data_IF_891637481006
#
_entry.id   IF_891637481006
#
_cell.length_a   1.000
_cell.length_b   1.000
_cell.length_c   1.000
_cell.angle_alpha   90.00
_cell.angle_beta   90.00
_cell.angle_gamma   90.00
#
_symmetry.space_group_name_H-M   'P 1'
#
loop_
_entity.id
_entity.type
_entity.pdbx_description
1 polymer ?
#
# COMPACT_ATOMS: atom_id res chain seq x y z
N UNK A 1 -2.25 -30.72 44.45
CA UNK A 1 -1.48 -30.44 42.71
C UNK A 1 -1.72 -29.34 41.99
N UNK A 2 -0.33 -28.30 42.28
CA UNK A 2 -1.04 -26.99 42.09
C UNK A 2 -0.70 -27.19 40.21
N UNK A 3 -1.66 -26.72 39.47
CA UNK A 3 -1.93 -26.50 38.79
C UNK A 3 -1.07 -25.67 37.68
N UNK A 4 -0.17 -26.50 36.67
CA UNK A 4 1.15 -25.77 36.04
C UNK A 4 0.43 -24.93 35.10
N UNK A 5 0.95 -23.56 35.46
CA UNK A 5 0.49 -22.12 34.81
C UNK A 5 1.74 -22.60 33.45
N UNK A 6 0.35 -22.81 32.24
CA UNK A 6 0.97 -22.50 30.68
C UNK A 6 2.12 -21.14 30.34
N UNK A 7 3.27 -20.99 30.22
CA UNK A 7 4.45 -19.96 29.84
C UNK A 7 3.03 -19.03 28.73
N UNK A 8 2.84 -17.78 29.62
CA UNK A 8 2.59 -16.52 28.20
C UNK A 8 3.94 -16.53 27.61
N UNK A 9 3.72 -16.69 26.19
CA UNK A 9 4.51 -16.86 25.07
C UNK A 9 4.88 -15.39 25.20
N UNK A 10 6.11 -14.86 25.41
CA UNK A 10 6.68 -13.44 25.44
C UNK A 10 6.29 -12.85 23.89
N UNK A 11 5.12 -11.98 24.23
CA UNK A 11 4.87 -10.99 22.88
C UNK A 11 5.84 -10.34 22.58
N UNK A 12 6.03 -10.88 21.55
CA UNK A 12 6.75 -10.16 20.94
C UNK A 12 6.76 -8.62 20.33
N UNK A 13 7.84 -7.27 20.49
CA UNK A 13 7.13 -6.04 20.00
C UNK A 13 6.71 -5.96 18.94
N UNK A 14 6.57 -6.80 18.02
CA UNK A 14 5.72 -7.47 16.59
C UNK A 14 4.90 -7.80 16.45
N UNK A 15 3.83 -7.74 17.63
CA UNK A 15 2.52 -8.53 17.70
C UNK A 15 1.63 -7.85 17.07
N UNK A 16 1.54 -7.49 15.91
CA UNK A 16 0.54 -6.87 14.70
C UNK A 16 -0.61 -7.52 15.02
N UNK A 17 -0.93 -8.61 15.39
CA UNK A 17 -2.30 -9.18 15.70
C UNK A 17 -3.34 -8.51 16.36
N UNK A 18 -2.98 -7.34 17.05
CA UNK A 18 -4.25 -6.38 17.67
C UNK A 18 -4.53 -5.15 16.66
N UNK A 19 -3.76 -5.11 15.20
CA UNK A 19 -4.20 -3.95 14.32
C UNK A 19 -4.62 -4.92 13.33
N UNK A 20 -4.98 -6.10 13.07
CA UNK A 20 -5.62 -6.45 12.61
C UNK A 20 -7.21 -7.47 12.95
N UNK A 21 -7.87 -6.75 12.45
CA UNK A 21 -9.50 -7.47 12.53
C UNK A 21 -9.60 -9.22 12.64
N UNK A 22 -10.41 -9.80 12.67
CA UNK A 22 -10.78 -11.49 12.79
C UNK A 22 -10.73 -11.57 11.20
N UNK A 23 -11.96 -10.91 10.60
CA UNK A 23 -12.26 -10.94 9.85
C UNK A 23 -10.72 -10.93 8.50
N UNK A 24 -10.28 -9.90 8.48
CA UNK A 24 -9.12 -9.86 7.83
C UNK A 24 -8.11 -11.18 8.06
N UNK A 25 -7.73 -11.12 9.04
CA UNK A 25 -7.39 -12.14 9.38
C UNK A 25 -7.83 -13.63 8.95
N UNK A 26 -8.63 -14.03 8.37
CA UNK A 26 -9.43 -14.89 7.54
C UNK A 26 -8.96 -15.13 6.43
N UNK A 27 -9.47 -14.15 6.40
CA UNK A 27 -9.47 -13.80 4.53
C UNK A 27 -7.69 -13.53 3.87
N UNK A 28 -6.61 -13.60 4.83
CA UNK A 28 -5.34 -13.39 4.34
C UNK A 28 -4.92 -14.60 5.27
N UNK A 29 -5.42 -15.45 6.20
CA UNK A 29 -4.39 -16.54 6.73
C UNK A 29 -3.61 -17.70 5.76
N UNK A 30 -3.79 -17.44 4.58
CA UNK A 30 -3.06 -18.50 3.91
C UNK A 30 -1.56 -17.91 3.27
N UNK A 31 -1.48 -16.68 3.61
CA UNK A 31 0.01 -15.55 3.32
C UNK A 31 0.42 -15.26 4.74
N UNK A 32 -0.45 -14.86 5.99
CA UNK A 32 -0.30 -14.87 7.03
C UNK A 32 -1.27 -13.56 7.56
N UNK A 33 -1.67 -14.00 8.68
CA UNK A 33 -3.02 -12.86 9.26
C UNK A 33 -2.41 -11.30 9.43
N UNK A 34 -1.42 -10.66 9.71
CA UNK A 34 -0.63 -9.94 9.83
C UNK A 34 -0.07 -9.11 8.58
N UNK A 35 -0.18 -9.94 7.83
CA UNK A 35 0.70 -9.52 6.18
C UNK A 35 -0.30 -8.32 5.33
N UNK A 36 -1.48 -8.27 5.52
CA UNK A 36 -2.00 -7.22 4.95
C UNK A 36 -1.96 -5.80 6.15
N UNK A 37 -1.86 -5.66 6.74
CA UNK A 37 -1.50 -4.59 7.90
C UNK A 37 -0.41 -4.22 7.74
N UNK A 38 0.96 -4.79 7.11
CA UNK A 38 2.26 -4.75 7.15
C UNK A 38 2.00 -3.84 6.06
N UNK A 39 1.56 -4.25 5.25
CA UNK A 39 1.80 -4.00 3.61
C UNK A 39 0.88 -2.54 3.83
N UNK A 40 -0.25 -2.63 3.96
CA UNK A 40 -1.00 -1.63 4.30
C UNK A 40 -0.19 -0.14 5.03
N UNK A 41 0.41 -0.81 6.09
CA UNK A 41 1.61 0.32 6.80
C UNK A 41 2.74 0.77 6.38
N UNK A 42 3.24 -0.61 5.61
CA UNK A 42 4.38 0.03 4.12
C UNK A 42 3.92 1.04 3.05
N UNK A 43 2.68 0.84 2.51
CA UNK A 43 2.17 1.60 1.90
C UNK A 43 1.73 3.71 2.28
N UNK A 44 1.85 3.60 3.98
CA UNK A 44 1.49 4.53 4.23
C UNK A 44 2.83 5.20 4.38
N UNK A 45 3.72 4.60 4.66
CA UNK A 45 4.72 5.30 4.82
C UNK A 45 6.06 5.37 3.43
N UNK A 46 5.40 4.41 2.92
CA UNK A 46 5.91 5.29 1.04
C UNK A 46 5.23 6.66 0.68
N UNK A 47 4.30 6.60 0.26
CA UNK A 47 3.02 7.36 0.16
C UNK A 47 3.34 8.61 0.63
N UNK A 48 3.38 8.41 2.64
CA UNK A 48 3.69 10.10 3.25
C UNK A 48 5.14 10.32 2.81
N UNK A 49 5.75 9.43 2.59
CA UNK A 49 7.51 10.38 2.10
C UNK A 49 7.24 10.79 0.78
N UNK A 50 6.81 10.14 -0.16
CA UNK A 50 6.22 10.60 -1.55
C UNK A 50 5.78 11.82 -1.68
N UNK A 51 4.72 12.16 -0.58
CA UNK A 51 3.76 13.64 -0.64
C UNK A 51 4.36 14.70 -0.26
N UNK A 52 5.42 14.61 1.29
CA UNK A 52 6.25 15.27 1.53
C UNK A 52 7.19 15.65 0.56
N UNK A 53 7.75 14.52 0.19
CA UNK A 53 8.84 14.85 -1.25
C UNK A 53 8.04 16.17 -2.16
N UNK A 54 7.28 15.64 -2.72
CA UNK A 54 6.33 16.40 -3.66
C UNK A 54 6.05 18.05 -3.06
N UNK A 55 5.39 17.91 -2.24
CA UNK A 55 5.27 19.54 -0.91
C UNK A 55 6.36 19.96 -1.38
N UNK A 56 7.46 19.55 -1.07
CA UNK A 56 8.68 20.61 -0.54
C UNK A 56 9.11 20.79 -2.41
N UNK A 57 9.40 19.81 -2.73
CA UNK A 57 9.52 20.11 -4.68
C UNK A 57 8.53 21.26 -5.11
N UNK A 58 7.23 20.84 -4.64
CA UNK A 58 6.54 22.44 -5.54
C UNK A 58 6.61 23.40 -5.07
N UNK A 59 6.25 23.50 -3.77
CA UNK A 59 7.06 24.85 -3.04
C UNK A 59 8.43 25.44 -3.06
N UNK A 60 9.65 24.45 -3.63
CA UNK A 60 10.95 25.18 -4.05
C UNK A 60 10.91 25.62 -5.26
N UNK A 61 10.65 24.50 -5.88
CA UNK A 61 11.51 24.60 -7.34
C UNK A 61 10.52 24.61 -8.51
N UNK A 62 9.09 24.07 -8.61
CA UNK A 62 8.08 24.17 -9.70
C UNK A 62 7.27 25.17 -9.65
N UNK A 63 7.42 26.34 -9.15
CA UNK A 63 6.63 26.97 -8.60
C UNK A 63 7.86 28.44 -9.13
N UNK A 64 9.00 28.08 -9.23
CA UNK A 64 10.08 29.27 -9.82
C UNK A 64 9.14 30.28 -11.32
N UNK A 65 9.67 31.44 -11.33
CA UNK A 65 8.77 32.62 -12.32
C UNK A 65 9.67 32.04 -13.85
N UNK A 66 10.75 30.87 -13.39
CA UNK A 66 11.60 30.71 -14.93
C UNK A 66 10.89 29.35 -15.70
N UNK A 67 9.53 28.79 -14.81
CA UNK A 67 8.76 27.57 -14.99
C UNK A 67 7.81 28.02 -15.79
N UNK A 68 8.01 27.47 -17.72
CA UNK A 68 7.41 27.77 -18.19
C UNK A 68 5.57 27.07 -18.45
N UNK A 69 5.60 26.07 -17.16
CA UNK A 69 4.33 25.47 -16.81
C UNK A 69 3.36 26.14 -16.29
N UNK A 70 3.79 27.26 -15.53
CA UNK A 70 2.97 28.45 -15.05
C UNK A 70 3.16 28.51 -13.78
N UNK A 71 2.06 28.99 -12.59
CA UNK A 71 2.26 28.69 -11.24
C UNK A 71 1.22 27.62 -11.06
N UNK A 72 1.36 26.74 -10.26
CA UNK A 72 0.45 25.70 -9.81
C UNK A 72 0.36 24.44 -10.54
N UNK A 73 1.08 24.70 -11.72
CA UNK A 73 0.74 23.56 -12.43
C UNK A 73 1.75 21.88 -11.87
N UNK A 74 2.50 22.17 -10.93
CA UNK A 74 3.20 20.68 -10.44
C UNK A 74 2.52 20.67 -9.39
N UNK A 75 1.07 21.19 -8.70
CA UNK A 75 0.41 20.62 -7.56
C UNK A 75 -0.44 20.08 -8.15
N UNK A 76 -1.13 19.95 -9.95
CA UNK A 76 -1.87 19.09 -10.85
C UNK A 76 -1.03 18.39 -11.28
N UNK A 77 -0.12 18.50 -11.47
CA UNK A 77 0.97 17.08 -12.20
C UNK A 77 1.05 15.84 -10.60
N UNK A 78 1.40 16.50 -10.03
CA UNK A 78 2.99 15.66 -8.71
C UNK A 78 1.44 14.97 -7.75
N UNK A 79 0.51 15.61 -7.34
CA UNK A 79 -0.41 15.86 -6.01
C UNK A 79 -1.30 14.62 -6.25
N UNK A 80 -2.19 14.55 -7.62
CA UNK A 80 -3.49 13.50 -7.35
C UNK A 80 -3.20 12.11 -6.98
N UNK A 81 -2.57 11.41 -7.69
CA UNK A 81 -2.35 10.10 -7.87
C UNK A 81 -1.57 9.98 -5.81
N UNK A 82 -0.31 10.52 -6.11
CA UNK A 82 0.03 10.57 -4.39
C UNK A 82 -0.78 10.48 -3.02
N UNK A 83 -1.92 12.11 -3.60
CA UNK A 83 -2.28 12.04 -2.39
C UNK A 83 -3.57 10.85 -2.31
N UNK A 84 -3.98 11.06 -3.32
CA UNK A 84 -5.31 9.75 -3.40
C UNK A 84 -4.38 8.60 -3.10
N UNK A 85 -2.96 8.04 -2.96
CA UNK A 85 -3.03 6.90 -2.64
C UNK A 85 -2.80 7.37 -1.22
N UNK A 86 -2.17 7.77 -0.48
CA UNK A 86 -2.11 8.29 0.71
C UNK A 86 -3.55 8.24 1.49
N UNK A 87 -4.41 8.35 1.21
CA UNK A 87 -5.68 8.26 1.73
C UNK A 87 -6.12 7.39 1.65
N UNK A 88 -6.26 6.48 0.58
CA UNK A 88 -6.61 5.20 0.55
C UNK A 88 -5.91 4.68 1.26
N UNK A 89 -4.60 4.31 1.01
CA UNK A 89 -4.05 3.70 2.58
C UNK A 89 -3.67 3.48 3.90
N UNK A 90 -3.94 5.11 4.17
CA UNK A 90 -5.23 5.10 5.67
C UNK A 90 -6.16 4.59 5.85
N UNK A 91 -7.37 4.44 4.85
CA UNK A 91 -8.40 4.16 4.67
C UNK A 91 -8.05 2.58 4.66
N UNK A 92 -7.25 1.83 3.58
CA UNK A 92 -6.90 0.34 3.98
C UNK A 92 -6.56 -0.08 5.50
N UNK A 93 -5.66 0.55 6.34
CA UNK A 93 -5.54 0.22 7.41
C UNK A 93 -7.06 0.61 8.68
N UNK A 94 -7.82 1.65 8.16
CA UNK A 94 -8.45 1.21 9.08
C UNK A 94 -9.54 -0.11 8.32
N UNK A 95 -9.75 -0.28 7.53
CA UNK A 95 -10.25 -1.36 7.38
C UNK A 95 -9.39 -2.81 7.16
N UNK A 96 -7.99 -2.99 7.56
CA UNK A 96 -7.75 -3.89 8.43
C UNK A 96 -7.82 -3.91 9.66
N UNK A 97 -7.73 -2.90 10.38
CA UNK A 97 -8.37 -3.15 11.83
C UNK A 97 -9.40 -3.32 12.15
N UNK A 98 -10.88 -2.52 11.44
CA UNK A 98 -12.12 -2.55 12.18
C UNK A 98 -12.90 -3.74 11.14
N UNK A 99 -12.73 -3.48 10.24
CA UNK A 99 -13.48 -4.45 8.49
C UNK A 99 -13.02 -5.34 7.93
N UNK A 100 -13.14 -5.57 7.01
CA UNK A 100 -12.87 -6.85 6.24
C UNK A 100 -12.13 -6.61 5.18
N UNK A 101 -11.00 -7.23 5.01
CA UNK A 101 -10.17 -6.37 4.16
C UNK A 101 -9.76 -7.71 2.82
N UNK A 102 -10.66 -7.51 1.89
CA UNK A 102 -10.01 -8.49 1.22
C UNK A 102 -8.84 -8.80 0.05
N UNK A 103 -8.53 -9.63 0.18
CA UNK A 103 -7.12 -9.87 -0.75
C UNK A 103 -8.03 -9.70 -2.46
N UNK A 104 -9.12 -9.77 -2.67
CA UNK A 104 -9.58 -9.47 -4.34
C UNK A 104 -9.79 -7.62 -4.35
N UNK A 105 -10.22 -7.03 -2.84
CA UNK A 105 -10.62 -5.59 -3.11
C UNK A 105 -9.24 -5.05 -2.99
N UNK A 106 -7.80 -5.82 -2.46
CA UNK A 106 -6.11 -5.18 -2.22
C UNK A 106 -5.75 -5.09 -3.23
N UNK A 107 -6.43 -6.17 -4.70
CA UNK A 107 -5.74 -6.69 -5.86
C UNK A 107 -6.54 -5.66 -6.77
N UNK A 108 -7.47 -5.48 -6.42
CA UNK A 108 -8.22 -3.95 -7.19
C UNK A 108 -7.49 -2.91 -7.23
N UNK A 109 -7.73 -2.38 -5.77
CA UNK A 109 -7.12 -1.05 -5.85
C UNK A 109 -5.96 -0.74 -6.03
N UNK A 110 -4.81 -1.58 -5.59
CA UNK A 110 -3.44 -1.40 -5.92
C UNK A 110 -2.83 -1.89 -7.22
N UNK A 111 -3.68 -2.40 -8.20
CA UNK A 111 -3.58 -2.22 -9.78
C UNK A 111 -3.74 -1.15 -10.28
N UNK A 112 -4.78 -0.63 -10.06
CA UNK A 112 -5.57 0.58 -10.01
C UNK A 112 -4.43 1.78 -9.73
N UNK A 113 -4.05 1.50 -8.40
CA UNK A 113 -3.11 2.57 -7.54
C UNK A 113 -1.66 2.55 -8.45
N UNK A 114 -0.98 1.72 -8.29
CA UNK A 114 0.25 0.45 -9.08
C UNK A 114 0.29 1.65 -10.64
N UNK A 115 -0.91 0.99 -11.63
CA UNK A 115 -1.07 1.62 -13.06
C UNK A 115 -1.01 3.44 -12.85
N UNK A 116 -1.58 4.11 -11.76
CA UNK A 116 -1.59 5.71 -11.75
C UNK A 116 -0.75 6.52 -11.44
N UNK A 117 0.37 5.14 -10.49
CA UNK A 117 1.26 6.49 -10.35
C UNK A 117 2.09 6.24 -11.18
N UNK A 118 2.13 5.16 -11.83
CA UNK A 118 3.30 4.94 -13.30
C UNK A 118 2.86 5.93 -14.04
N UNK A 119 1.91 6.35 -14.49
CA UNK A 119 1.47 7.09 -15.61
C UNK A 119 1.76 8.83 -14.98
N UNK A 120 1.59 8.88 -13.86
CA UNK A 120 1.96 10.23 -13.05
C UNK A 120 3.14 10.54 -12.79
N UNK A 121 3.97 9.36 -12.86
CA UNK A 121 5.49 9.88 -12.62
C UNK A 121 6.10 9.62 -13.99
N UNK A 122 5.68 9.44 -14.91
CA UNK A 122 6.05 9.19 -16.22
C UNK A 122 5.86 11.01 -16.77
N UNK A 123 4.53 11.30 -16.70
CA UNK A 123 4.27 12.64 -16.99
C UNK A 123 4.52 13.82 -15.79
N UNK A 124 5.51 13.32 -15.01
CA UNK A 124 6.16 14.55 -13.94
C UNK A 124 7.80 14.80 -14.53
N UNK A 125 8.31 13.10 -14.67
CA UNK A 125 9.42 13.21 -15.60
C UNK A 125 9.43 14.23 -17.21
N UNK A 126 8.42 13.72 -18.23
CA UNK A 126 8.44 14.45 -19.34
C UNK A 126 7.93 15.89 -19.44
N UNK A 127 7.30 16.60 -18.27
CA UNK A 127 7.42 17.65 -18.14
C UNK A 127 8.01 18.69 -17.48
N UNK A 128 9.14 17.95 -16.66
CA UNK A 128 10.07 18.28 -15.77
C UNK A 128 11.30 17.90 -16.27
N UNK A 129 11.78 17.20 -16.80
CA UNK A 129 12.92 16.79 -17.59
C UNK A 129 13.98 18.07 -17.41
N UNK A 130 13.24 19.09 -18.26
CA UNK A 130 14.86 20.18 -18.32
C UNK A 130 14.99 21.05 -16.80
N UNK A 131 14.06 20.82 -15.86
CA UNK A 131 14.07 21.29 -14.73
C UNK A 131 14.51 20.50 -13.30
N UNK A 132 15.60 21.28 -12.95
CA UNK A 132 16.72 21.23 -11.82
C UNK A 132 16.34 19.42 -11.37
N UNK A 133 15.48 19.47 -10.10
CA UNK A 133 15.35 18.57 -9.38
C UNK A 133 14.02 18.71 -9.39
N UNK A 134 13.31 19.03 -10.11
CA UNK A 134 11.47 18.94 -10.27
C UNK A 134 10.73 17.40 -10.73
N UNK A 135 12.10 17.04 -11.48
CA UNK A 135 11.25 15.23 -12.15
C UNK A 135 11.93 14.26 -10.42
N UNK A 136 12.24 14.85 -9.54
CA UNK A 136 12.18 14.02 -7.97
C UNK A 136 11.10 12.96 -7.41
N UNK A 137 10.07 13.43 -7.60
CA UNK A 137 8.93 13.44 -6.89
C UNK A 137 8.95 11.80 -7.34
N UNK A 138 8.84 11.70 -9.29
CA UNK A 138 8.55 10.33 -9.80
C UNK A 138 9.31 9.31 -9.58
N UNK A 139 10.71 9.74 -8.58
CA UNK A 139 10.93 8.14 -8.38
C UNK A 139 10.30 8.07 -7.03
N UNK A 140 10.17 8.71 -6.06
CA UNK A 140 9.13 8.56 -5.13
C UNK A 140 7.74 7.65 -5.31
N UNK A 141 7.12 8.43 -6.13
CA UNK A 141 5.94 7.55 -6.96
C UNK A 141 6.50 6.03 -7.67
N UNK A 142 7.41 6.15 -8.50
CA UNK A 142 8.03 4.71 -8.66
C UNK A 142 8.70 3.65 -7.58
N UNK A 143 8.89 3.92 -6.60
CA UNK A 143 9.02 3.22 -5.22
C UNK A 143 7.70 2.92 -4.69
N UNK A 144 6.41 3.68 -4.46
CA UNK A 144 5.29 3.54 -4.33
C UNK A 144 4.71 2.51 -5.26
N UNK A 145 4.51 2.81 -6.56
CA UNK A 145 3.81 1.71 -7.12
C UNK A 145 5.24 -0.03 -7.02
N UNK A 146 6.11 0.32 -6.80
CA UNK A 146 6.83 -0.88 -6.88
C UNK A 146 6.06 -1.67 -5.46
N UNK A 147 6.06 -0.94 -4.62
CA UNK A 147 5.14 -1.12 -3.16
C UNK A 147 3.91 -2.11 -3.18
N UNK A 148 2.93 -1.41 -4.26
CA UNK A 148 1.35 -0.94 -4.52
C UNK A 148 2.00 -2.75 -5.65
N UNK A 149 2.95 -3.15 -6.25
CA UNK A 149 2.69 -4.81 -6.87
C UNK A 149 3.18 -5.31 -5.77
N UNK A 150 4.15 -5.39 -5.17
CA UNK A 150 4.45 -6.66 -3.84
C UNK A 150 3.08 -6.33 -3.36
N UNK A 151 2.16 -5.57 -3.13
CA UNK A 151 0.78 -5.78 -2.13
C UNK A 151 -0.20 -6.78 -3.26
N UNK A 152 0.07 -6.56 -4.80
CA UNK A 152 -1.05 -7.21 -5.47
C UNK A 152 -0.19 -8.91 -5.41
N UNK A 153 1.03 -8.63 -5.53
CA UNK A 153 1.91 -10.11 -5.41
C UNK A 153 1.14 -10.77 -4.36
N UNK A 154 0.96 -9.97 -3.03
CA UNK A 154 0.69 -11.12 -1.70
C UNK A 154 -0.86 -11.32 -1.85
N UNK A 155 -1.80 -10.67 -2.47
CA UNK A 155 -2.91 -10.60 -2.86
C UNK A 155 -3.51 -11.66 -3.52
N UNK A 156 -2.80 -11.94 -4.86
CA UNK A 156 -3.08 -13.20 -5.52
C UNK A 156 -2.54 -14.34 -4.91
N UNK A 157 -1.61 -14.40 -4.13
CA UNK A 157 -0.58 -15.25 -3.31
C UNK A 157 -1.92 -15.85 -2.65
N UNK A 158 -2.63 -14.90 -1.56
CA UNK A 158 -3.71 -15.15 -0.62
C UNK A 158 -4.95 -15.76 -1.40
N UNK A 159 -4.73 -15.66 -2.44
CA UNK A 159 -6.45 -16.07 -3.44
C UNK A 159 -6.25 -17.39 -3.96
N UNK A 160 -4.70 -17.62 -4.40
CA UNK A 160 -4.24 -19.02 -5.10
C UNK A 160 -4.52 -20.20 -4.12
N UNK A 161 -3.65 -19.59 -2.69
CA UNK A 161 -3.64 -20.48 -1.63
C UNK A 161 -5.18 -20.79 -0.84
N UNK A 162 -5.54 -19.91 -1.16
CA UNK A 162 -6.87 -19.82 -0.19
C UNK A 162 -8.18 -20.82 -0.90
N UNK A 163 -7.66 -21.10 -2.44
CA UNK A 163 -8.62 -21.66 -3.55
C UNK A 163 -8.21 -23.39 -3.03
N UNK A 164 -6.82 -23.46 -2.58
CA UNK A 164 -6.18 -24.62 -2.72
C UNK A 164 -6.71 -25.31 -1.60
N UNK A 165 -7.07 -24.66 -0.53
CA UNK A 165 -7.30 -25.20 1.09
C UNK A 165 -9.08 -25.62 0.87
N UNK A 166 -10.02 -24.63 0.56
CA UNK A 166 -10.97 -25.04 0.20
C UNK A 166 -11.27 -26.29 -0.59
N UNK A 167 -11.02 -26.52 -1.47
CA UNK A 167 -10.62 -27.76 -2.23
C UNK A 167 -10.53 -29.19 -1.54
N UNK A 168 -9.63 -29.32 -1.14
CA UNK A 168 -8.82 -30.19 -0.22
C UNK A 168 -9.48 -30.36 1.03
N UNK A 169 -10.50 -29.60 1.43
CA UNK A 169 -11.40 -29.51 2.41
C UNK A 169 -12.73 -30.94 2.14
N UNK A 170 -13.22 -30.63 0.64
CA UNK A 170 -14.35 -30.60 -0.05
C UNK A 170 -14.19 -32.08 -0.09
N UNK A 171 -12.62 -32.78 -0.64
CA UNK A 171 -12.85 -33.76 -1.40
C UNK A 171 -12.20 -35.09 0.01
N UNK A 172 -12.43 -33.96 1.94
CA UNK A 172 -12.42 -34.97 2.59
C UNK A 172 -13.94 -35.50 3.16
N UNK A 173 -15.08 -34.59 2.35
CA UNK A 173 -16.07 -34.15 3.16
C UNK A 173 -17.26 -35.21 2.25
N UNK A 174 -16.74 -35.74 0.93
CA UNK A 174 -17.54 -37.00 -0.16
C UNK A 174 -17.47 -38.11 0.75
N UNK A 175 -18.00 -38.65 1.23
CA UNK A 175 -18.43 -40.22 1.34
C UNK A 175 -18.34 -41.13 0.09
#
# INVERSE_FOLDING_TARGET
MASAGTPRASRSIWDLSACTSVRTAECWHAVGSTVPTLLSLSMVITSTITVIVAIIINATIANKPDNDLGEGSGWIIMMPGTGATLLWSIISQLICKFGRFTPGLAIGSYVIIGLGLIVEAIWTILLYEWHDAAWLPAVFMFIQSIDACVFVIYGIQALRKGKVIKSSKNDFTEP
#
